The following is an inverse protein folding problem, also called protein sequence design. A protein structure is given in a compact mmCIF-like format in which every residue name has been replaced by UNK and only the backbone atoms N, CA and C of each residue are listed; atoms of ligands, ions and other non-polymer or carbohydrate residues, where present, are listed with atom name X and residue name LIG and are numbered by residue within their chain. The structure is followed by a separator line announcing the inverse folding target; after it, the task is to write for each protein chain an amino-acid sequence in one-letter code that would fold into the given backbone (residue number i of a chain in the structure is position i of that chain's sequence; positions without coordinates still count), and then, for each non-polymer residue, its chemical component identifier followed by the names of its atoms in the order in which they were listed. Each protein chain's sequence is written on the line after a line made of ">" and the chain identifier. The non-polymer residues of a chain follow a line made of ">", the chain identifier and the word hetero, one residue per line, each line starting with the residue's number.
data_IF_946501150669
#
_entry.id   IF_946501150669
#
_cell.length_a   1.000
_cell.length_b   1.000
_cell.length_c   1.000
_cell.angle_alpha   90.00
_cell.angle_beta   90.00
_cell.angle_gamma   90.00
#
_symmetry.space_group_name_H-M   'P 1'
#
loop_
_entity.id
_entity.type
_entity.pdbx_description
1 polymer ?
#
# COMPACT_ATOMS: atom_id res chain seq x y z
N UNK A 1 3.77 -1.51 33.19
CA UNK A 1 4.20 -0.07 31.82
C UNK A 1 4.44 -1.26 30.94
N UNK A 2 4.11 -2.52 30.56
CA UNK A 2 4.37 -2.98 29.49
C UNK A 2 3.08 -3.55 28.51
N UNK A 3 2.18 -3.43 29.01
CA UNK A 3 0.83 -3.35 27.87
C UNK A 3 0.75 -3.32 26.90
N UNK A 4 0.99 -1.70 26.52
CA UNK A 4 1.38 -0.76 25.09
C UNK A 4 2.35 -1.09 23.85
N UNK A 5 3.58 -1.52 24.64
CA UNK A 5 4.74 -2.03 23.83
C UNK A 5 3.94 -3.32 23.20
N UNK A 6 3.66 -4.45 23.91
CA UNK A 6 2.78 -5.58 22.90
C UNK A 6 1.95 -5.63 22.25
N UNK A 7 0.89 -4.55 22.33
CA UNK A 7 -0.31 -4.50 21.72
C UNK A 7 0.20 -3.96 20.37
N UNK A 8 1.01 -2.92 20.45
CA UNK A 8 1.70 -2.48 19.23
C UNK A 8 2.77 -2.76 17.99
N UNK A 9 3.23 -3.92 19.21
CA UNK A 9 3.87 -5.02 18.00
C UNK A 9 2.79 -6.09 17.73
N UNK A 10 2.38 -6.73 17.82
CA UNK A 10 0.92 -7.70 17.48
C UNK A 10 0.20 -6.74 16.32
N UNK A 11 0.11 -5.14 16.36
CA UNK A 11 -1.04 -4.36 15.31
C UNK A 11 0.07 -4.38 14.67
N UNK A 12 1.57 -4.10 14.25
CA UNK A 12 2.17 -3.87 13.38
C UNK A 12 2.50 -5.18 12.63
N UNK A 13 2.56 -6.17 12.96
CA UNK A 13 2.88 -7.79 12.56
C UNK A 13 1.34 -8.34 11.40
N UNK A 14 0.33 -8.06 12.19
CA UNK A 14 -0.99 -8.27 11.53
C UNK A 14 -0.86 -6.93 10.22
N UNK A 15 -0.65 -6.09 10.75
CA UNK A 15 -0.75 -4.64 9.44
C UNK A 15 -0.29 -4.65 8.37
N UNK A 16 1.25 -5.42 8.80
CA UNK A 16 2.70 -5.90 7.70
C UNK A 16 1.82 -7.31 7.02
N UNK A 17 1.73 -8.51 7.52
CA UNK A 17 0.99 -9.48 7.02
C UNK A 17 -0.80 -9.03 6.49
N UNK A 18 -1.23 -8.01 6.33
CA UNK A 18 -2.76 -7.88 5.94
C UNK A 18 -2.28 -6.93 4.33
N UNK A 19 -0.91 -5.99 4.70
CA UNK A 19 -0.35 -4.92 3.78
C UNK A 19 0.05 -6.66 2.51
N UNK A 20 0.61 -7.14 2.85
CA UNK A 20 1.82 -8.38 2.14
C UNK A 20 0.47 -9.29 1.25
N UNK A 21 -0.86 -9.74 2.07
CA UNK A 21 -1.75 -10.56 1.32
C UNK A 21 -2.63 -9.99 0.51
N UNK A 22 -2.68 -8.14 0.53
CA UNK A 22 -3.48 -7.22 -0.11
C UNK A 22 -2.35 -6.21 -1.39
N UNK A 23 -1.50 -6.44 -1.44
CA UNK A 23 -0.57 -6.07 -2.40
C UNK A 23 -0.51 -6.13 -3.61
N UNK A 24 -0.90 -7.06 -3.94
CA UNK A 24 -1.23 -7.72 -5.39
C UNK A 24 -2.75 -7.21 -5.59
N UNK A 25 -3.34 -6.86 -4.92
CA UNK A 25 -4.92 -6.54 -5.20
C UNK A 25 -4.84 -4.93 -5.36
N UNK A 26 -4.16 -4.12 -4.33
CA UNK A 26 -3.56 -2.41 -4.42
C UNK A 26 -2.75 -2.27 -5.34
N UNK A 27 -1.82 -3.37 -6.27
CA UNK A 27 -1.02 -2.76 -7.48
C UNK A 27 -1.81 -3.06 -8.39
N UNK A 28 -3.15 -3.55 -8.64
CA UNK A 28 -3.83 -3.69 -9.60
C UNK A 28 -5.39 -2.57 -9.53
N UNK A 29 -5.49 -2.45 -8.64
CA UNK A 29 -6.27 -1.12 -8.37
C UNK A 29 -5.91 0.48 -8.26
N UNK A 30 -4.29 0.14 -8.13
CA UNK A 30 -3.63 1.62 -8.88
C UNK A 30 -3.46 1.82 -10.22
N UNK A 31 -4.15 2.68 -10.73
CA UNK A 31 -4.67 2.60 -12.45
C UNK A 31 -3.58 3.95 -12.49
N UNK A 32 -3.28 4.31 -11.44
CA UNK A 32 -2.30 5.75 -11.75
C UNK A 32 -0.94 6.23 -11.33
N UNK A 33 -0.31 6.10 -11.86
CA UNK A 33 1.10 6.14 -11.40
C UNK A 33 1.50 7.16 -10.52
N UNK A 34 1.40 8.56 -11.37
CA UNK A 34 1.33 9.65 -10.68
C UNK A 34 1.14 10.36 -9.41
N UNK A 35 -0.36 9.94 -9.10
CA UNK A 35 -0.60 10.60 -7.88
C UNK A 35 -0.22 9.45 -6.35
N UNK A 36 0.10 7.95 -7.10
CA UNK A 36 0.68 6.98 -5.71
C UNK A 36 2.21 7.59 -5.65
N UNK A 37 2.92 7.72 -6.75
CA UNK A 37 4.36 8.71 -6.51
C UNK A 37 4.92 9.69 -5.92
N UNK A 38 4.18 10.50 -6.18
CA UNK A 38 3.69 11.78 -5.71
C UNK A 38 3.88 12.01 -4.21
N UNK A 39 2.35 11.27 -3.79
CA UNK A 39 1.96 10.58 -2.67
C UNK A 39 3.28 10.07 -1.38
N UNK A 40 3.67 9.25 -2.04
CA UNK A 40 4.91 8.48 -1.39
C UNK A 40 6.14 9.41 -1.49
N UNK A 41 6.77 10.73 -2.47
CA UNK A 41 7.70 11.10 -1.97
C UNK A 41 7.51 12.53 -1.25
N UNK A 42 6.13 12.85 -1.12
CA UNK A 42 5.47 13.91 -0.04
C UNK A 42 6.25 13.42 1.44
N UNK A 43 5.65 12.43 1.41
CA UNK A 43 5.60 11.53 2.47
C UNK A 43 7.38 11.40 2.84
N UNK A 44 7.68 11.37 2.47
CA UNK A 44 9.23 10.87 2.31
C UNK A 44 9.90 9.61 2.65
N UNK A 45 8.95 8.49 1.77
CA UNK A 45 8.58 7.21 2.20
C UNK A 45 9.88 6.69 1.04
N UNK A 46 9.97 7.09 -0.16
CA UNK A 46 10.66 6.92 -1.11
C UNK A 46 12.22 7.53 -1.13
N UNK A 47 13.05 7.29 -1.42
CA UNK A 47 14.02 8.22 -2.22
C UNK A 47 13.75 8.54 -3.48
N UNK A 48 14.72 10.23 -3.86
CA UNK A 48 14.32 10.75 -5.26
C UNK A 48 14.79 9.46 -6.49
N UNK A 49 15.75 8.94 -5.52
CA UNK A 49 16.24 7.46 -6.56
C UNK A 49 15.34 6.03 -7.19
N UNK A 50 14.46 6.32 -6.00
CA UNK A 50 13.17 4.89 -6.39
C UNK A 50 12.18 5.82 -7.08
N UNK A 51 12.04 6.95 -6.95
CA UNK A 51 11.14 7.13 -7.74
C UNK A 51 11.64 7.57 -9.32
N UNK A 52 12.80 8.04 -9.47
CA UNK A 52 13.31 8.26 -10.94
C UNK A 52 13.34 6.86 -11.75
N UNK A 53 13.19 5.71 -10.61
CA UNK A 53 13.69 3.98 -11.12
C UNK A 53 11.78 3.55 -11.61
N UNK A 54 11.03 4.45 -10.75
CA UNK A 54 9.38 4.02 -10.78
C UNK A 54 8.98 4.48 -12.03
N UNK A 55 9.37 5.88 -12.41
CA UNK A 55 9.01 6.97 -13.58
C UNK A 55 9.49 6.16 -14.75
N UNK A 56 10.67 5.81 -14.69
CA UNK A 56 11.81 5.27 -15.93
C UNK A 56 11.02 3.80 -16.24
N UNK A 57 10.34 3.14 -15.13
CA UNK A 57 9.62 1.82 -15.51
C UNK A 57 8.62 2.07 -16.30
N UNK A 58 7.91 2.95 -15.98
CA UNK A 58 6.47 3.75 -16.36
C UNK A 58 7.20 4.24 -17.79
N UNK A 59 8.25 4.87 -18.16
CA UNK A 59 8.45 5.15 -19.72
C UNK A 59 9.20 3.88 -20.25
N UNK A 60 9.18 3.04 -19.99
CA UNK A 60 9.53 1.82 -20.58
C UNK A 60 8.57 1.07 -20.83
N UNK A 61 7.45 1.40 -20.61
CA UNK A 61 6.06 0.79 -21.19
C UNK A 61 5.71 -0.44 -20.03
N UNK A 62 6.56 -0.18 -18.73
CA UNK A 62 5.95 -1.27 -17.87
C UNK A 62 4.86 -1.36 -16.81
N UNK A 63 3.71 -2.83 -17.58
CA UNK A 63 2.84 -2.10 -16.68
C UNK A 63 2.93 -1.07 -15.19
N UNK A 64 1.78 -0.57 -15.22
CA UNK A 64 1.67 0.53 -13.69
C UNK A 64 1.61 -0.58 -12.95
N UNK A 65 0.87 -1.67 -12.68
CA UNK A 65 0.47 -2.53 -11.36
C UNK A 65 1.69 -3.25 -11.23
N UNK A 66 2.39 -3.69 -11.88
CA UNK A 66 4.22 -4.45 -11.93
C UNK A 66 4.74 -2.82 -11.26
N UNK A 67 5.07 -1.84 -11.81
CA UNK A 67 5.87 -0.59 -11.29
C UNK A 67 5.22 -0.76 -9.86
N UNK A 68 3.75 -0.46 -9.61
CA UNK A 68 3.30 -0.01 -8.19
C UNK A 68 3.94 -1.32 -6.67
N UNK A 69 3.37 -2.81 -7.87
CA UNK A 69 3.95 -3.91 -6.80
C UNK A 69 5.16 -3.61 -6.60
N UNK A 70 6.40 -3.31 -7.28
CA UNK A 70 7.58 -3.31 -7.03
C UNK A 70 8.15 -2.43 -5.95
N UNK A 71 7.32 -1.22 -5.88
CA UNK A 71 7.49 -0.43 -5.47
C UNK A 71 7.15 -0.22 -3.74
N UNK A 72 5.86 -0.97 -3.59
CA UNK A 72 5.12 -1.69 -2.46
C UNK A 72 5.96 -2.80 -1.96
N UNK A 73 6.60 -3.67 -2.29
CA UNK A 73 8.30 -4.67 -2.09
C UNK A 73 8.95 -3.77 -1.61
N UNK A 74 9.59 -3.20 -2.16
CA UNK A 74 10.52 -1.54 -1.82
C UNK A 74 10.20 -1.31 0.09
N UNK A 75 8.86 -0.66 -0.03
CA UNK A 75 8.15 -0.62 1.18
C UNK A 75 7.97 -1.03 1.99
N UNK A 76 7.38 -2.57 1.93
CA UNK A 76 7.62 -3.59 2.42
C UNK A 76 8.64 -3.79 3.20
N UNK A 77 9.95 -3.40 2.94
CA UNK A 77 11.30 -3.59 3.85
C UNK A 77 11.56 -2.69 4.79
N UNK A 78 11.09 -1.54 4.27
CA UNK A 78 10.89 -0.47 5.55
C UNK A 78 9.94 -0.17 6.17
N UNK A 79 8.46 -1.01 5.76
CA UNK A 79 7.27 -0.75 6.44
C UNK A 79 7.10 -0.09 8.04
N UNK A 80 6.56 0.81 7.73
CA UNK A 80 6.05 1.54 9.21
C UNK A 80 4.70 2.39 8.58
N UNK A 81 4.40 3.23 10.05
CA UNK A 81 3.61 3.54 10.06
C UNK A 81 2.98 4.38 9.61
N UNK A 82 4.04 5.53 8.81
CA UNK A 82 3.67 6.60 7.85
C UNK A 82 3.06 6.44 6.38
N UNK A 83 3.44 4.88 6.61
CA UNK A 83 2.91 4.37 5.10
C UNK A 83 1.54 4.00 4.59
N UNK A 84 1.55 2.64 6.26
CA UNK A 84 -0.10 3.02 6.22
C UNK A 84 -1.11 4.46 6.26
N UNK A 85 -0.58 5.51 7.05
CA UNK A 85 -1.12 6.83 6.66
C UNK A 85 -1.55 7.33 5.26
N UNK A 86 -0.51 7.30 4.69
CA UNK A 86 -0.47 7.30 3.23
C UNK A 86 -1.13 6.81 2.71
N UNK A 87 -1.59 5.62 2.26
CA UNK A 87 -2.49 4.36 1.75
C UNK A 87 -3.79 4.80 1.67
N UNK A 88 -3.85 4.58 3.29
CA UNK A 88 -5.19 4.62 3.68
C UNK A 88 -5.43 6.15 4.45
N UNK A 89 -4.93 7.52 3.53
CA UNK A 89 -5.22 8.71 3.48
C UNK A 89 -6.50 8.83 2.86
N UNK A 90 -7.45 10.28 3.22
CA UNK A 90 -8.76 10.20 2.77
C UNK A 90 -8.41 10.63 1.55
N UNK A 91 -7.12 11.20 0.92
CA UNK A 91 -7.01 11.59 -0.56
C UNK A 91 -6.57 10.26 -1.29
N UNK A 92 -5.69 9.31 -0.82
CA UNK A 92 -5.61 7.87 -1.69
C UNK A 92 -7.37 7.13 -1.78
N UNK A 93 -7.82 7.69 -0.86
CA UNK A 93 -9.33 6.05 -0.64
C UNK A 93 -10.19 7.07 -1.42
N UNK A 94 -10.16 8.10 -1.91
CA UNK A 94 -10.83 9.02 -2.62
C UNK A 94 -10.37 8.94 -4.21
N UNK A 95 -9.12 8.56 -4.42
CA UNK A 95 -8.41 8.40 -5.73
C UNK A 95 -8.91 7.25 -5.85
N UNK A 96 -8.49 6.61 -5.16
CA UNK A 96 -9.16 4.87 -5.32
C UNK A 96 -9.53 4.14 -4.19
N UNK A 97 -10.96 4.41 -4.68
CA UNK A 97 -12.45 4.25 -3.98
C UNK A 97 -12.28 2.24 -3.59
N UNK A 98 -11.71 1.88 -4.87
CA UNK A 98 -11.95 0.12 -4.76
C UNK A 98 -11.09 -0.16 -4.18
N UNK A 99 -10.02 0.61 -3.17
CA UNK A 99 -9.19 -0.13 -2.08
C UNK A 99 -10.41 0.17 -0.82
N UNK A 100 -10.95 0.71 -0.47
CA UNK A 100 -12.25 0.73 0.36
C UNK A 100 -12.74 -0.70 0.34
N UNK A 101 -13.63 -0.89 -0.84
CA UNK A 101 -14.15 -1.90 -1.45
C UNK A 101 -13.33 -3.22 -1.01
N UNK A 102 -12.07 -4.14 -1.54
CA UNK A 102 -11.15 -4.72 -1.49
C UNK A 102 -11.96 -4.82 0.65
N UNK A 103 -11.20 -3.86 1.23
CA UNK A 103 -11.50 -3.78 2.77
C UNK A 103 -12.88 -4.05 3.36
N UNK A 104 -14.03 -4.04 2.58
CA UNK A 104 -15.14 -4.36 2.72
C UNK A 104 -15.76 -5.89 2.23
N UNK A 105 -15.03 -6.15 0.83
CA UNK A 105 -15.48 -7.09 0.24
C UNK A 105 -15.06 -8.72 0.99
N UNK A 106 -13.61 -8.26 1.52
CA UNK A 106 -13.49 -9.60 2.31
C UNK A 106 -14.05 -9.92 3.53
N UNK A 107 -14.84 -8.72 4.59
CA UNK A 107 -15.90 -8.69 5.64
C UNK A 107 -16.95 -9.60 5.26
N UNK A 108 -17.10 -9.57 4.08
CA UNK A 108 -18.61 -10.25 3.56
C UNK A 108 -17.92 -11.87 3.24
N UNK A 109 -16.85 -12.18 3.01
CA UNK A 109 -16.76 -13.09 2.31
C UNK A 109 -16.30 -14.38 3.68
N UNK A 110 -16.23 -13.62 4.66
CA UNK A 110 -16.14 -14.61 6.36
C UNK A 110 -17.77 -15.42 6.41
N UNK A 111 -18.80 -14.84 5.93
CA UNK A 111 -20.09 -15.06 5.83
C UNK A 111 -20.93 -15.86 4.97
N UNK A 112 -20.17 -16.73 4.46
CA UNK A 112 -20.78 -17.52 3.38
C UNK A 112 -20.75 -18.72 4.62
N UNK A 113 -22.03 -19.27 4.99
CA UNK A 113 -22.38 -20.88 5.70
C UNK A 113 -22.78 -21.60 4.37
N UNK A 114 -20.99 -22.70 4.25
CA UNK A 114 -21.30 -23.80 3.82
C UNK A 114 -22.10 -24.59 4.70
#
# INVERSE_FOLDING_TARGET
>A
MFSLVQNKKISHEAFLNHFKQNKVEISNTITELFPFLESLRDCSLIMEESYNDSQEAHRNLIPVGKVVYNTLCCLEKNFGRSLLQVLFSRVHLKEYPDLIHLSKQRREKSREPA
#
